data_IF_350192364591
#
_entry.id   IF_350192364591
#
_cell.length_a   1.000
_cell.length_b   1.000
_cell.length_c   1.000
_cell.angle_alpha   90.00
_cell.angle_beta   90.00
_cell.angle_gamma   90.00
#
_symmetry.space_group_name_H-M   'P 1'
#
loop_
_entity.id
_entity.type
_entity.pdbx_description
1 polymer ?
#
# COMPACT_ATOMS: atom_id res chain seq x y z
N UNK A 1 13.26 6.37 -38.96
CA UNK A 1 12.25 6.22 -39.37
C UNK A 1 12.07 4.78 -39.80
N UNK A 2 11.77 3.93 -39.03
CA UNK A 2 11.75 2.61 -38.95
C UNK A 2 11.24 1.60 -37.50
N UNK A 3 10.64 2.34 -36.71
CA UNK A 3 10.07 1.94 -35.56
C UNK A 3 9.06 2.09 -34.23
N UNK A 4 7.84 2.15 -35.84
CA UNK A 4 6.83 2.31 -35.38
C UNK A 4 5.35 1.91 -36.00
N UNK A 5 6.01 0.84 -36.57
CA UNK A 5 4.92 0.07 -38.08
C UNK A 5 3.68 -0.76 -37.43
N UNK A 6 3.75 -1.47 -35.85
CA UNK A 6 3.16 -2.00 -35.59
C UNK A 6 2.02 -1.59 -34.21
N UNK A 7 1.93 -0.54 -34.00
CA UNK A 7 1.25 0.15 -33.24
C UNK A 7 0.22 0.93 -33.76
N UNK A 8 0.04 1.61 -35.11
CA UNK A 8 -1.54 2.18 -35.59
C UNK A 8 -2.14 1.50 -36.06
N UNK A 9 -2.02 0.06 -36.13
CA UNK A 9 -2.70 -0.58 -37.16
C UNK A 9 -4.31 -1.39 -36.36
N UNK A 10 -3.64 -0.48 -35.04
CA UNK A 10 -4.96 -1.56 -33.63
C UNK A 10 -5.76 -0.35 -33.20
N UNK A 11 -5.60 0.83 -34.48
CA UNK A 11 -6.78 2.01 -33.67
C UNK A 11 -8.09 2.03 -34.72
N UNK A 12 -8.96 2.62 -33.44
CA UNK A 12 -10.14 2.27 -34.36
C UNK A 12 -10.33 3.54 -35.64
N UNK A 13 -10.53 3.32 -36.93
CA UNK A 13 -10.96 4.50 -37.49
C UNK A 13 -11.07 5.71 -37.54
N UNK A 14 -12.09 5.85 -36.69
CA UNK A 14 -12.92 7.57 -36.34
C UNK A 14 -11.67 8.40 -35.64
N UNK A 15 -10.44 7.50 -35.20
CA UNK A 15 -9.16 8.56 -34.86
C UNK A 15 -8.63 9.06 -35.57
N UNK A 16 -8.71 8.49 -36.69
CA UNK A 16 -7.46 8.78 -38.37
C UNK A 16 -7.82 10.08 -38.25
N UNK A 17 -9.34 10.37 -38.34
CA UNK A 17 -9.92 11.51 -39.25
C UNK A 17 -10.00 12.81 -38.13
N UNK A 18 -9.37 13.05 -37.23
CA UNK A 18 -8.82 14.54 -36.28
C UNK A 18 -7.88 15.12 -37.34
N UNK A 19 -8.09 16.30 -37.67
CA UNK A 19 -6.69 17.22 -37.25
C UNK A 19 -5.53 16.95 -36.75
N UNK A 20 -4.30 16.78 -36.57
CA UNK A 20 -3.44 17.26 -35.63
C UNK A 20 -3.26 16.05 -35.17
N UNK A 21 -3.78 14.99 -34.57
CA UNK A 21 -3.79 13.94 -34.09
C UNK A 21 -2.47 12.88 -33.65
N UNK A 22 -1.11 13.15 -35.17
CA UNK A 22 0.07 12.55 -34.80
C UNK A 22 1.00 13.69 -33.69
N UNK A 23 0.15 15.26 -34.01
CA UNK A 23 0.68 15.85 -33.12
C UNK A 23 0.59 15.69 -31.31
N UNK A 24 -0.99 15.25 -31.19
CA UNK A 24 -1.59 15.14 -29.96
C UNK A 24 -1.13 13.68 -29.21
N UNK A 25 -0.08 12.72 -30.17
CA UNK A 25 0.68 11.79 -29.65
C UNK A 25 2.30 11.92 -29.35
N UNK A 26 2.59 12.87 -29.48
CA UNK A 26 3.84 13.20 -29.30
C UNK A 26 3.80 14.17 -28.14
N UNK A 27 2.99 15.10 -27.84
CA UNK A 27 2.14 15.91 -26.40
C UNK A 27 1.84 15.01 -25.26
N UNK A 28 2.88 13.94 -24.66
CA UNK A 28 2.22 13.14 -24.39
C UNK A 28 1.47 12.81 -23.63
N UNK A 29 0.41 11.77 -23.61
CA UNK A 29 -0.45 11.13 -22.43
C UNK A 29 0.14 9.96 -21.41
N UNK A 30 -0.19 10.07 -20.60
CA UNK A 30 -1.47 10.00 -19.56
C UNK A 30 -1.51 10.65 -17.90
N UNK A 31 -2.62 10.70 -17.38
CA UNK A 31 -2.31 9.97 -16.36
C UNK A 31 -2.82 10.64 -15.01
N UNK A 32 -3.81 10.77 -14.59
CA UNK A 32 -4.96 10.96 -13.17
C UNK A 32 -4.98 12.00 -12.85
N UNK A 33 -5.60 13.02 -12.59
CA UNK A 33 -5.97 14.29 -11.61
C UNK A 33 -5.79 13.23 -10.41
N UNK A 34 -4.81 13.14 -9.63
CA UNK A 34 -4.40 12.73 -8.32
C UNK A 34 -4.67 14.22 -7.75
N UNK A 35 -6.12 14.40 -6.94
CA UNK A 35 -5.88 15.50 -6.34
C UNK A 35 -5.23 16.04 -5.40
N UNK A 36 -4.73 17.46 -5.57
CA UNK A 36 -3.65 18.39 -4.77
C UNK A 36 -4.05 17.99 -3.13
N UNK A 37 -3.98 16.61 -2.47
CA UNK A 37 -4.35 16.49 -1.08
C UNK A 37 -3.22 15.93 -0.89
N UNK A 38 -2.60 16.32 0.40
CA UNK A 38 -1.16 15.99 1.58
C UNK A 38 -0.31 15.94 1.28
N UNK A 39 0.65 17.34 0.25
CA UNK A 39 2.06 17.36 0.63
C UNK A 39 2.26 16.87 1.68
N UNK A 40 3.16 15.88 2.02
CA UNK A 40 3.95 15.44 3.49
C UNK A 40 3.13 15.37 4.80
N UNK A 41 2.70 14.33 5.31
CA UNK A 41 3.02 14.08 6.40
C UNK A 41 3.20 12.25 6.56
N UNK A 42 4.67 12.03 5.92
CA UNK A 42 5.49 10.95 6.34
C UNK A 42 5.38 10.30 7.56
N UNK A 43 5.88 11.50 8.56
CA UNK A 43 6.07 11.70 9.76
C UNK A 43 4.51 10.98 10.41
N UNK A 44 3.91 11.62 10.19
CA UNK A 44 2.31 11.02 11.02
C UNK A 44 2.30 9.37 10.74
N UNK A 45 2.53 8.67 10.03
CA UNK A 45 2.49 7.63 9.39
C UNK A 45 3.74 6.86 9.77
N UNK A 46 4.48 7.55 9.82
CA UNK A 46 5.89 6.34 10.84
C UNK A 46 5.71 6.58 12.39
N UNK A 47 5.14 7.50 13.08
CA UNK A 47 4.77 7.77 14.16
C UNK A 47 3.40 6.64 14.69
N UNK A 48 2.59 6.81 13.66
CA UNK A 48 1.63 5.71 13.92
C UNK A 48 1.76 4.18 13.95
N UNK A 49 2.97 3.69 13.18
CA UNK A 49 3.35 2.27 13.02
C UNK A 49 4.46 2.17 14.04
N UNK A 50 5.20 3.00 14.87
CA UNK A 50 6.54 2.92 15.66
C UNK A 50 5.37 2.79 17.05
N UNK A 51 4.35 3.42 17.27
CA UNK A 51 3.65 3.29 18.22
C UNK A 51 2.32 1.84 18.27
N UNK A 52 2.44 1.19 17.02
CA UNK A 52 1.98 0.52 17.00
C UNK A 52 2.33 -0.92 17.51
N UNK A 53 3.77 -0.79 16.98
CA UNK A 53 4.75 -1.87 16.78
C UNK A 53 4.61 -2.13 18.82
N UNK A 54 5.08 -1.15 19.47
CA UNK A 54 5.24 -0.72 20.77
C UNK A 54 4.17 -1.06 21.51
N UNK A 55 2.93 -1.31 21.30
CA UNK A 55 1.57 -1.09 21.95
C UNK A 55 1.76 -2.60 21.81
N UNK A 56 1.26 -3.47 21.03
CA UNK A 56 1.13 -4.84 20.39
C UNK A 56 2.55 -5.67 20.94
N UNK A 57 3.59 -5.17 20.93
CA UNK A 57 4.56 -5.59 22.01
C UNK A 57 4.68 -5.51 23.11
N UNK A 58 4.18 -4.60 24.02
CA UNK A 58 3.68 -4.45 25.49
C UNK A 58 2.97 -5.55 25.78
N UNK A 59 1.78 -5.55 24.82
CA UNK A 59 0.28 -6.40 25.64
C UNK A 59 0.82 -7.99 25.29
N UNK A 60 1.78 -8.11 24.28
CA UNK A 60 2.68 -9.95 23.83
C UNK A 60 3.60 -10.11 24.83
N UNK A 61 4.05 -9.07 25.35
CA UNK A 61 4.94 -9.31 26.88
C UNK A 61 4.30 -9.64 27.66
N UNK A 62 2.95 -8.98 28.22
CA UNK A 62 1.94 -9.62 29.02
C UNK A 62 1.73 -10.44 29.43
N UNK A 63 1.60 -11.81 27.87
CA UNK A 63 1.52 -12.95 27.73
C UNK A 63 2.46 -13.58 28.10
N UNK A 64 3.81 -13.32 27.33
CA UNK A 64 4.57 -13.83 27.75
C UNK A 64 5.43 -13.78 29.68
N UNK A 65 5.02 -12.81 29.66
CA UNK A 65 5.40 -12.96 31.93
C UNK A 65 4.71 -13.62 32.19
N UNK A 66 3.55 -14.15 31.97
CA UNK A 66 2.57 -15.28 32.57
C UNK A 66 3.67 -16.76 32.64
N UNK A 67 4.34 -16.71 31.70
CA UNK A 67 5.07 -17.70 31.49
C UNK A 67 6.07 -17.75 32.54
N UNK A 68 6.40 -16.31 32.51
CA UNK A 68 7.92 -16.45 33.47
C UNK A 68 8.92 -16.20 32.00
N UNK A 69 8.81 -16.70 30.96
CA UNK A 69 9.60 -15.83 29.59
C UNK A 69 9.72 -14.86 29.25
N UNK A 70 11.18 -14.74 29.34
CA UNK A 70 12.08 -13.36 28.57
C UNK A 70 12.23 -13.69 27.11
N UNK A 71 11.48 -14.57 26.57
CA UNK A 71 11.85 -14.42 25.39
C UNK A 71 9.98 -14.43 25.12
N UNK A 72 9.80 -13.77 23.90
CA UNK A 72 8.15 -13.43 23.11
C UNK A 72 8.62 -14.19 21.77
N UNK A 73 7.23 -15.64 21.95
CA UNK A 73 7.27 -16.17 20.71
C UNK A 73 5.82 -15.90 20.15
N UNK A 74 5.75 -16.25 19.05
CA UNK A 74 4.63 -16.72 18.45
C UNK A 74 3.14 -16.64 18.72
N UNK A 75 3.00 -17.50 19.46
CA UNK A 75 1.80 -17.81 20.47
C UNK A 75 1.53 -16.05 21.73
N UNK A 76 2.34 -15.64 21.96
CA UNK A 76 1.85 -14.48 22.86
C UNK A 76 1.57 -13.60 22.13
N UNK A 77 2.21 -13.36 20.88
CA UNK A 77 1.43 -12.15 19.62
C UNK A 77 -0.07 -12.74 19.60
N UNK A 78 -0.12 -14.33 19.14
CA UNK A 78 -1.16 -14.74 19.07
C UNK A 78 -2.48 -14.30 19.98
N UNK A 79 -1.99 -14.73 21.23
CA UNK A 79 -3.06 -14.25 22.52
C UNK A 79 -3.31 -12.82 22.45
N UNK A 80 -2.09 -12.15 22.06
CA UNK A 80 -2.59 -10.30 21.64
C UNK A 80 -3.22 -9.65 21.59
N UNK A 81 -3.44 -10.61 20.55
CA UNK A 81 -4.32 -10.47 19.48
C UNK A 81 -5.95 -11.03 19.31
N UNK A 82 -6.27 -12.04 19.73
CA UNK A 82 -7.15 -12.51 20.51
C UNK A 82 -8.00 -11.87 21.45
N UNK A 83 -6.82 -11.26 22.30
CA UNK A 83 -7.67 -10.70 23.85
C UNK A 83 -7.55 -9.21 23.37
N UNK A 84 -7.67 -8.45 22.30
CA UNK A 84 -7.53 -6.84 21.81
C UNK A 84 -8.39 -7.30 20.58
N UNK A 85 -9.41 -6.18 20.33
CA UNK A 85 -10.65 -6.14 19.65
C UNK A 85 -9.88 -5.31 18.02
N UNK A 86 -9.62 -4.20 18.77
CA UNK A 86 -8.50 -3.19 17.91
C UNK A 86 -7.34 -3.60 17.33
N UNK A 87 -6.94 -5.16 17.50
CA UNK A 87 -6.17 -5.64 16.61
C UNK A 87 -6.51 -6.71 16.11
N UNK A 88 -7.93 -7.29 15.71
CA UNK A 88 -8.82 -7.86 14.96
C UNK A 88 -8.53 -8.10 13.65
N UNK A 89 -7.77 -7.15 13.08
CA UNK A 89 -7.53 -7.01 12.07
C UNK A 89 -6.54 -7.15 11.06
N UNK A 90 -5.55 -7.94 12.64
CA UNK A 90 -4.39 -8.96 12.48
C UNK A 90 -4.94 -10.34 12.07
N UNK A 91 -5.93 -10.88 12.30
CA UNK A 91 -6.24 -11.84 12.55
C UNK A 91 -6.42 -12.71 10.77
N UNK A 92 -5.72 -13.87 10.85
CA UNK A 92 -5.12 -14.45 9.18
C UNK A 92 -3.90 -14.17 8.72
N UNK A 93 -3.52 -12.82 9.06
CA UNK A 93 -2.47 -12.34 8.58
C UNK A 93 -1.24 -13.29 9.22
N UNK A 94 -1.20 -14.01 10.54
CA UNK A 94 -0.06 -14.46 11.02
C UNK A 94 -0.13 -15.79 10.61
N UNK A 95 -0.51 -16.49 9.57
CA UNK A 95 -0.19 -17.75 9.47
C UNK A 95 1.21 -18.03 8.79
#
# INVERSE_FOLDING_TARGET
ILFLRPFVSRWPRAARSVPGWRQRLQAGRPGRRRGLEGRQRPHRLKLRRELFVETIAKDAYCCAQQGKRKTLQRRDLDNAIEAVDEFAFLEGTLD
#
